data_IF_659083977787
#
_entry.id   IF_659083977787
#
_cell.length_a   1.000
_cell.length_b   1.000
_cell.length_c   1.000
_cell.angle_alpha   90.00
_cell.angle_beta   90.00
_cell.angle_gamma   90.00
#
_symmetry.space_group_name_H-M   'P 1'
#
loop_
_entity.id
_entity.type
_entity.pdbx_description
1 polymer ?
#
# COMPACT_ATOMS: atom_id res chain seq x y z
N UNK A 1 1.37 -19.39 13.26
CA UNK A 1 2.26 -18.10 12.62
C UNK A 1 3.55 -18.75 11.86
N UNK A 2 4.31 -18.35 13.17
CA UNK A 2 5.75 -18.61 12.92
C UNK A 2 6.26 -19.84 11.80
N UNK A 3 5.75 -21.33 11.98
CA UNK A 3 6.02 -22.28 11.91
C UNK A 3 4.84 -22.38 9.64
N UNK A 4 4.26 -21.53 9.78
CA UNK A 4 3.44 -21.43 8.30
C UNK A 4 4.32 -20.58 7.53
N UNK A 5 4.60 -19.98 8.08
CA UNK A 5 5.69 -18.77 7.29
C UNK A 5 7.11 -19.61 6.64
N UNK A 6 7.22 -20.83 7.60
CA UNK A 6 8.36 -21.28 7.29
C UNK A 6 8.04 -22.05 6.04
N UNK A 7 7.12 -22.96 6.31
CA UNK A 7 6.75 -23.83 5.45
C UNK A 7 5.85 -22.59 3.79
N UNK A 8 5.80 -21.70 4.28
CA UNK A 8 5.74 -20.86 3.07
C UNK A 8 6.27 -20.40 2.36
N UNK A 9 7.67 -19.97 3.06
CA UNK A 9 8.55 -19.49 2.52
C UNK A 9 9.32 -19.92 1.51
N UNK A 10 9.60 -21.05 1.17
CA UNK A 10 10.20 -21.67 -0.39
C UNK A 10 9.44 -21.86 -1.01
N UNK A 11 7.59 -21.61 -1.16
CA UNK A 11 7.00 -21.65 -2.22
C UNK A 11 7.37 -20.43 -2.74
N UNK A 12 7.09 -19.10 -1.55
CA UNK A 12 6.67 -17.48 -2.05
C UNK A 12 8.28 -17.43 -2.71
N UNK A 13 9.49 -17.79 -2.62
CA UNK A 13 10.66 -17.65 -3.25
C UNK A 13 10.56 -18.49 -4.83
N UNK A 14 9.95 -19.57 -5.10
CA UNK A 14 9.93 -20.05 -6.14
C UNK A 14 8.49 -18.59 -7.00
N UNK A 15 7.74 -18.22 -6.88
CA UNK A 15 6.57 -17.41 -7.09
C UNK A 15 7.75 -16.47 -7.68
N UNK A 16 8.21 -15.72 -6.55
CA UNK A 16 9.05 -14.70 -7.10
C UNK A 16 9.95 -14.56 -8.31
N UNK A 17 10.65 -15.65 -8.30
CA UNK A 17 11.79 -16.25 -9.14
C UNK A 17 10.86 -16.21 -10.34
N UNK A 18 9.78 -17.14 -10.47
CA UNK A 18 8.83 -17.12 -11.80
C UNK A 18 8.42 -15.95 -12.27
N UNK A 19 7.99 -15.12 -11.86
CA UNK A 19 7.35 -13.50 -11.74
C UNK A 19 8.59 -12.64 -12.58
N UNK A 20 9.07 -12.92 -11.50
CA UNK A 20 10.48 -12.00 -12.18
C UNK A 20 11.03 -12.30 -13.19
N UNK A 21 11.36 -13.69 -13.44
CA UNK A 21 11.76 -13.74 -14.92
C UNK A 21 10.53 -13.85 -16.19
N UNK A 22 9.38 -13.96 -15.69
CA UNK A 22 8.20 -13.69 -16.98
C UNK A 22 7.65 -12.55 -17.04
N UNK A 23 8.08 -11.69 -16.81
CA UNK A 23 7.46 -10.58 -16.89
C UNK A 23 6.44 -9.78 -18.43
N UNK A 24 5.36 -9.61 -18.57
CA UNK A 24 4.65 -9.28 -19.05
C UNK A 24 4.10 -7.65 -18.96
N UNK A 25 3.98 -7.68 -19.80
CA UNK A 25 3.56 -5.44 -19.86
C UNK A 25 1.75 -5.30 -20.21
N UNK A 26 1.42 -4.45 -19.44
CA UNK A 26 0.12 -3.74 -19.00
C UNK A 26 -0.85 -4.47 -20.66
N UNK A 27 -2.12 -5.27 -20.17
CA UNK A 27 -3.10 -5.54 -20.85
C UNK A 27 -2.71 -6.86 -21.49
N UNK A 28 -1.30 -7.75 -21.18
CA UNK A 28 -0.66 -8.68 -21.89
C UNK A 28 -0.35 -10.09 -21.20
N UNK A 29 -0.94 -9.75 -19.75
CA UNK A 29 -0.18 -10.34 -18.26
C UNK A 29 -1.02 -11.45 -18.60
N UNK A 30 -1.36 -12.35 -19.18
CA UNK A 30 -1.76 -13.83 -19.72
C UNK A 30 -1.12 -14.86 -18.86
N UNK A 31 -0.08 -15.29 -19.22
CA UNK A 31 0.86 -16.47 -18.48
C UNK A 31 0.58 -15.82 -17.27
N UNK A 32 0.88 -14.85 -16.82
CA UNK A 32 0.93 -14.43 -15.39
C UNK A 32 -0.47 -14.21 -14.70
N UNK A 33 -1.58 -14.34 -15.55
CA UNK A 33 -3.06 -14.81 -14.74
C UNK A 33 -3.40 -15.98 -14.56
N UNK A 34 -2.73 -17.12 -15.49
CA UNK A 34 -2.69 -18.26 -15.76
C UNK A 34 -2.00 -18.98 -14.83
N UNK A 35 -0.77 -18.09 -14.36
CA UNK A 35 0.14 -18.77 -13.76
C UNK A 35 -0.46 -18.99 -12.32
N UNK A 36 -0.75 -17.80 -11.64
CA UNK A 36 -1.11 -17.10 -10.32
C UNK A 36 -2.65 -18.12 -10.17
N UNK A 37 -3.60 -18.21 -11.69
CA UNK A 37 -4.53 -18.67 -11.47
C UNK A 37 -4.30 -20.55 -10.78
N UNK A 38 -3.42 -20.81 -11.43
CA UNK A 38 -2.89 -22.21 -11.50
C UNK A 38 -2.23 -22.94 -10.16
N UNK A 39 -1.78 -22.01 -10.06
CA UNK A 39 -0.87 -22.19 -8.49
C UNK A 39 -1.77 -22.19 -7.19
N UNK A 40 -2.65 -21.39 -7.36
CA UNK A 40 -4.33 -21.16 -6.38
C UNK A 40 -5.63 -22.24 -6.72
N UNK A 41 -5.46 -22.92 -7.99
CA UNK A 41 -6.50 -23.81 -8.22
C UNK A 41 -6.05 -25.06 -7.52
N UNK A 42 -7.19 -25.56 -6.98
CA UNK A 42 -7.34 -26.96 -5.79
C UNK A 42 -7.01 -25.93 -4.54
N UNK A 43 -6.76 -25.16 -4.11
CA UNK A 43 -6.96 -24.86 -3.01
C UNK A 43 -8.33 -24.34 -2.66
N UNK A 44 -8.70 -23.87 -1.01
CA UNK A 44 -9.97 -23.39 -0.75
C UNK A 44 -10.25 -21.98 -1.24
N UNK A 45 -10.08 -21.54 -2.32
CA UNK A 45 -9.69 -20.15 -2.67
C UNK A 45 -10.84 -20.15 -3.78
N UNK A 46 -11.67 -19.44 -4.04
CA UNK A 46 -12.70 -19.10 -4.73
C UNK A 46 -12.01 -17.76 -6.19
N UNK A 47 -11.97 -18.32 -6.81
CA UNK A 47 -11.08 -18.16 -8.24
C UNK A 47 -11.89 -16.98 -8.83
N UNK A 48 -12.00 -15.89 -9.15
CA UNK A 48 -12.62 -15.41 -10.27
C UNK A 48 -11.85 -14.92 -11.43
N UNK A 49 -11.93 -15.38 -12.73
CA UNK A 49 -11.28 -14.80 -13.97
C UNK A 49 -12.22 -13.80 -14.85
N UNK A 50 -11.78 -12.70 -15.63
CA UNK A 50 -12.32 -12.48 -16.44
C UNK A 50 -12.32 -12.89 -18.06
N UNK A 51 -13.78 -12.90 -19.09
CA UNK A 51 -13.19 -13.13 -19.77
C UNK A 51 -12.96 -11.69 -20.94
N UNK A 52 -12.69 -10.88 -20.80
CA UNK A 52 -12.27 -9.72 -21.31
C UNK A 52 -11.02 -9.01 -21.31
N UNK A 53 -10.21 -9.38 -20.00
CA UNK A 53 -9.20 -8.53 -19.03
C UNK A 53 -8.39 -9.84 -18.58
N UNK A 54 -7.08 -9.52 -18.80
CA UNK A 54 -6.42 -10.36 -17.45
C UNK A 54 -6.52 -9.77 -16.21
N UNK A 55 -5.95 -10.54 -15.47
CA UNK A 55 -6.40 -10.38 -13.66
C UNK A 55 -7.14 -11.26 -13.45
N UNK A 56 -7.12 -11.24 -11.88
CA UNK A 56 -7.96 -12.36 -11.36
C UNK A 56 -8.46 -12.14 -10.25
N UNK A 57 -9.76 -12.06 -9.19
CA UNK A 57 -9.68 -11.93 -7.85
C UNK A 57 -9.72 -13.29 -6.95
N UNK A 58 -9.23 -13.45 -6.01
CA UNK A 58 -9.18 -15.04 -5.33
C UNK A 58 -10.14 -14.35 -4.09
N UNK A 59 -10.92 -14.89 -3.37
CA UNK A 59 -12.03 -14.60 -2.18
C UNK A 59 -11.35 -15.98 -1.16
N UNK A 60 -11.73 -15.34 0.06
CA UNK A 60 -11.42 -17.07 0.82
C UNK A 60 -11.89 -16.71 1.99
N UNK A 61 -12.41 -17.24 3.26
CA UNK A 61 -13.60 -17.39 3.97
C UNK A 61 -14.89 -17.08 4.05
N UNK A 62 -15.86 -17.17 5.09
CA UNK A 62 -16.70 -16.74 5.30
C UNK A 62 -17.32 -15.55 5.86
N UNK A 63 -18.58 -14.91 5.51
CA UNK A 63 -19.28 -14.14 6.24
C UNK A 63 -19.58 -12.79 5.49
N UNK A 64 -20.33 -11.57 6.33
CA UNK A 64 -20.75 -10.62 5.73
C UNK A 64 -19.95 -9.52 5.20
N UNK A 65 -18.94 -8.78 6.32
CA UNK A 65 -17.37 -8.07 6.51
C UNK A 65 -16.47 -8.71 4.90
N UNK A 66 -15.97 -7.96 4.63
CA UNK A 66 -14.83 -8.08 3.46
C UNK A 66 -13.68 -6.80 3.60
N UNK A 67 -12.76 -7.74 3.76
CA UNK A 67 -10.84 -7.06 3.70
C UNK A 67 -11.03 -7.24 2.30
N UNK A 68 -10.34 -6.10 1.42
CA UNK A 68 -9.88 -6.36 0.33
C UNK A 68 -7.92 -6.00 -0.12
N UNK A 69 -7.39 -7.17 -0.07
CA UNK A 69 -6.13 -6.62 -0.93
C UNK A 69 -5.57 -6.70 -2.10
N UNK A 70 -5.11 -5.60 -2.99
CA UNK A 70 -4.96 -5.08 -3.76
C UNK A 70 -3.64 -5.47 -4.09
N UNK A 71 -2.98 -6.37 -5.29
CA UNK A 71 -1.75 -6.10 -6.07
C UNK A 71 -1.99 -5.73 -7.94
N UNK A 72 -0.67 -5.77 -8.06
CA UNK A 72 -0.63 -5.36 -9.39
C UNK A 72 0.35 -6.17 -10.28
N UNK A 73 -0.11 -6.71 -11.25
CA UNK A 73 0.90 -7.76 -12.03
C UNK A 73 1.37 -7.30 -13.37
N UNK A 74 1.65 -6.26 -13.77
CA UNK A 74 1.88 -5.95 -15.18
C UNK A 74 3.25 -5.30 -14.83
N UNK A 75 4.44 -5.35 -15.82
CA UNK A 75 5.93 -5.16 -16.34
C UNK A 75 5.70 -4.00 -16.63
N UNK A 76 7.31 -3.46 -16.97
CA UNK A 76 7.40 -1.99 -17.78
C UNK A 76 8.20 -2.89 -18.95
N UNK A 77 7.86 -2.19 -20.15
CA UNK A 77 8.64 -2.00 -21.34
C UNK A 77 9.64 -1.04 -21.30
N UNK A 78 10.87 -1.25 -20.65
CA UNK A 78 11.85 -0.67 -20.91
C UNK A 78 13.31 -1.33 -21.13
N UNK A 79 14.15 0.09 -21.26
CA UNK A 79 15.76 -0.52 -21.70
C UNK A 79 16.24 -0.94 -20.31
N UNK A 80 16.97 -2.37 -20.41
CA UNK A 80 17.91 -3.04 -19.27
C UNK A 80 19.05 -3.67 -19.83
N UNK A 81 20.34 -3.24 -19.69
CA UNK A 81 21.62 -3.59 -20.12
C UNK A 81 21.60 -3.43 -22.03
N UNK A 82 21.03 -2.30 -22.04
CA UNK A 82 20.90 -2.13 -23.86
C UNK A 82 19.93 -2.98 -24.49
N UNK A 83 18.91 -3.27 -23.79
CA UNK A 83 18.06 -4.16 -24.94
C UNK A 83 16.49 -4.14 -24.77
N UNK A 84 15.84 -3.53 -25.16
CA UNK A 84 14.68 -3.33 -24.65
C UNK A 84 13.52 -4.74 -24.65
N UNK A 85 13.14 -4.67 -23.11
CA UNK A 85 12.25 -6.01 -22.69
C UNK A 85 11.27 -5.55 -21.98
N UNK A 86 10.61 -6.62 -21.64
CA UNK A 86 9.66 -6.46 -20.36
C UNK A 86 10.44 -6.79 -19.01
N UNK A 87 10.37 -6.41 -17.76
CA UNK A 87 10.75 -5.34 -16.76
C UNK A 87 9.89 -5.36 -15.38
N UNK A 88 10.39 -6.30 -14.55
CA UNK A 88 9.16 -5.65 -12.98
C UNK A 88 10.34 -4.45 -12.55
N UNK A 89 10.63 -3.40 -12.97
CA UNK A 89 11.97 -2.57 -12.09
C UNK A 89 10.37 -1.85 -11.22
N UNK A 90 9.25 -2.18 -11.44
CA UNK A 90 8.57 -1.50 -10.05
C UNK A 90 8.21 -2.15 -9.00
N UNK A 91 8.80 -3.57 -8.68
CA UNK A 91 8.54 -4.82 -8.15
C UNK A 91 7.35 -5.16 -7.89
N UNK A 92 6.17 -5.26 -9.09
CA UNK A 92 5.27 -6.06 -8.76
C UNK A 92 4.78 -7.19 -8.94
N UNK A 93 6.25 -7.83 -9.05
CA UNK A 93 6.74 -9.43 -8.97
C UNK A 93 6.67 -9.46 -7.73
N UNK A 94 7.32 -8.76 -6.84
CA UNK A 94 7.20 -8.78 -4.85
C UNK A 94 5.82 -8.43 -4.76
N UNK A 95 5.15 -7.86 -5.29
CA UNK A 95 3.60 -6.62 -4.67
C UNK A 95 2.77 -8.58 -5.19
N UNK A 96 2.88 -9.10 -5.99
CA UNK A 96 2.06 -10.08 -5.93
C UNK A 96 2.63 -11.48 -5.03
N UNK A 97 3.70 -11.87 -4.76
CA UNK A 97 4.44 -12.40 -4.14
C UNK A 97 4.19 -12.67 -2.92
N UNK A 98 4.05 -11.18 -2.22
CA UNK A 98 3.18 -10.98 -1.06
C UNK A 98 1.92 -11.24 -0.51
N UNK A 99 0.98 -10.49 -1.97
CA UNK A 99 -0.41 -11.14 -1.28
C UNK A 99 -0.86 -12.70 -1.62
N UNK A 100 0.17 -13.64 -2.44
CA UNK A 100 -0.02 -15.36 -2.63
C UNK A 100 0.60 -15.56 -0.95
N UNK A 101 1.70 -15.14 -0.36
CA UNK A 101 2.45 -15.74 0.53
C UNK A 101 0.80 -14.94 1.08
N UNK A 102 0.04 -14.20 1.69
CA UNK A 102 -1.06 -13.38 2.70
C UNK A 102 -2.21 -15.12 2.51
N UNK A 103 -2.31 -15.02 1.31
CA UNK A 103 -3.65 -16.08 0.96
C UNK A 103 -2.51 -17.54 1.78
N UNK A 104 -1.40 -18.06 0.95
CA UNK A 104 -1.12 -19.34 1.57
C UNK A 104 -1.48 -19.26 3.18
N UNK A 105 -0.60 -18.37 3.80
CA UNK A 105 -0.35 -18.03 5.70
C UNK A 105 -1.74 -18.04 6.35
N UNK A 106 -2.71 -17.61 5.24
CA UNK A 106 -3.93 -17.37 5.83
C UNK A 106 -4.93 -18.92 5.95
N UNK A 107 -4.32 -19.69 5.12
CA UNK A 107 -4.87 -21.18 4.77
C UNK A 107 -4.18 -21.79 6.04
N UNK A 108 -2.75 -21.41 6.07
CA UNK A 108 -2.28 -22.72 6.92
C UNK A 108 -2.56 -22.74 8.64
N UNK A 109 -3.11 -21.03 8.63
CA UNK A 109 -3.40 -21.00 9.94
C UNK A 109 -4.98 -21.08 10.31
N UNK A 110 -5.67 -20.87 9.38
CA UNK A 110 -7.33 -20.91 9.36
C UNK A 110 -7.73 -19.99 8.91
N UNK A 111 -8.81 -19.35 8.30
CA UNK A 111 -9.61 -18.50 8.03
C UNK A 111 -10.49 -17.91 9.21
N UNK A 112 -10.78 -17.08 8.98
CA UNK A 112 -11.70 -16.48 10.42
C UNK A 112 -12.68 -16.93 10.05
N UNK A 113 -13.47 -16.59 10.71
CA UNK A 113 -15.40 -17.64 11.28
C UNK A 113 -15.94 -16.67 10.26
N UNK A 114 -16.15 -15.48 10.77
CA UNK A 114 -16.72 -14.14 10.01
C UNK A 114 -15.88 -12.95 9.75
N UNK A 115 -15.54 -13.51 8.71
CA UNK A 115 -15.12 -12.47 7.62
C UNK A 115 -14.59 -13.23 6.29
N UNK A 116 -14.55 -12.57 5.23
CA UNK A 116 -13.74 -12.64 3.81
C UNK A 116 -12.88 -11.52 4.03
N UNK A 117 -11.41 -12.00 3.03
CA UNK A 117 -10.86 -11.38 2.22
C UNK A 117 -10.64 -11.66 0.80
N UNK A 118 -10.98 -10.73 0.31
CA UNK A 118 -10.62 -10.62 -1.29
C UNK A 118 -9.41 -10.02 -1.60
N UNK A 119 -8.47 -10.85 -2.62
CA UNK A 119 -7.31 -10.24 -2.82
C UNK A 119 -7.51 -10.10 -4.63
N UNK A 120 -6.98 -8.51 -5.15
CA UNK A 120 -7.50 -8.27 -6.29
C UNK A 120 -5.94 -8.32 -7.16
N UNK A 121 -5.64 -8.98 -8.24
CA UNK A 121 -4.90 -9.35 -8.83
C UNK A 121 -5.13 -7.87 -10.18
N UNK A 122 -4.93 -7.05 -9.84
CA UNK A 122 -5.42 -6.22 -11.42
C UNK A 122 -4.38 -5.48 -12.03
N UNK A 123 -5.02 -6.13 -13.38
CA UNK A 123 -3.89 -5.48 -14.72
C UNK A 123 -3.58 -4.07 -14.90
N UNK A 124 -2.78 -3.95 -15.69
CA UNK A 124 -2.67 -2.51 -16.53
C UNK A 124 -2.58 -1.14 -15.33
N UNK A 125 -1.71 -1.32 -14.10
CA UNK A 125 -1.63 -0.60 -13.33
C UNK A 125 -0.83 0.78 -14.26
N UNK A 126 -0.19 0.38 -14.92
CA UNK A 126 1.46 1.57 -15.16
C UNK A 126 0.79 2.57 -16.11
N UNK A 127 -0.46 1.83 -16.82
CA UNK A 127 -1.10 2.57 -18.11
C UNK A 127 -2.16 3.48 -17.10
N UNK A 128 -2.51 3.51 -16.10
CA UNK A 128 -3.40 4.54 -15.18
C UNK A 128 -4.67 3.59 -15.79
N UNK A 129 -5.17 2.51 -16.12
CA UNK A 129 -5.79 2.30 -17.02
C UNK A 129 -6.71 1.35 -16.00
N UNK A 130 -5.57 0.13 -14.93
CA UNK A 130 -6.52 -0.55 -14.67
C UNK A 130 -7.42 -0.68 -13.48
N UNK A 131 -7.54 0.40 -12.47
CA UNK A 131 -7.68 1.10 -11.46
C UNK A 131 -9.31 1.41 -12.03
N UNK A 132 -10.18 0.87 -11.70
CA UNK A 132 -11.49 1.11 -12.18
C UNK A 132 -12.36 1.75 -13.60
N UNK A 133 -11.54 2.54 -13.90
CA UNK A 133 -12.18 3.57 -15.24
C UNK A 133 -11.96 2.56 -16.58
N UNK A 134 -11.37 1.35 -16.19
CA UNK A 134 -11.01 0.61 -17.81
C UNK A 134 -12.26 -0.23 -18.11
N UNK A 135 -13.00 -0.41 -16.91
CA UNK A 135 -14.23 -1.39 -16.91
C UNK A 135 -15.83 -1.04 -17.46
N UNK A 136 -15.80 0.27 -16.81
CA UNK A 136 -17.02 1.38 -17.17
C UNK A 136 -16.99 1.80 -18.51
N UNK A 137 -15.70 2.20 -18.59
CA UNK A 137 -15.38 3.01 -20.06
C UNK A 137 -14.06 2.41 -21.22
N UNK A 138 -14.58 2.09 -22.72
CA UNK A 138 -13.15 1.04 -22.69
C UNK A 138 -11.89 2.60 -23.02
N UNK A 139 -10.34 2.02 -22.30
CA UNK A 139 -9.64 2.44 -22.45
C UNK A 139 -8.79 3.02 -23.94
N UNK A 140 -8.30 4.05 -23.32
CA UNK A 140 -8.22 5.13 -24.83
C UNK A 140 -9.31 6.08 -25.58
N UNK A 141 -10.11 5.81 -25.16
CA UNK A 141 -11.52 6.69 -25.61
C UNK A 141 -11.92 7.59 -25.17
N UNK A 142 -12.04 9.03 -25.78
CA UNK A 142 -12.60 10.38 -25.20
C UNK A 142 -13.34 10.41 -23.80
N UNK A 143 -14.33 9.32 -23.39
CA UNK A 143 -14.95 9.53 -22.24
C UNK A 143 -13.94 8.80 -21.39
N UNK A 144 -13.54 8.36 -21.89
CA UNK A 144 -12.39 7.11 -20.49
C UNK A 144 -10.84 8.52 -19.75
N UNK A 145 -11.06 8.99 -21.03
CA UNK A 145 -10.32 10.10 -20.60
C UNK A 145 -10.49 11.60 -19.23
N UNK A 146 -11.88 11.67 -19.73
CA UNK A 146 -12.81 12.49 -19.17
C UNK A 146 -13.18 12.29 -17.56
N UNK A 147 -13.35 10.58 -17.94
CA UNK A 147 -13.52 9.96 -16.47
C UNK A 147 -12.40 9.83 -15.41
N UNK A 148 -11.28 9.40 -15.82
CA UNK A 148 -10.12 9.63 -15.17
C UNK A 148 -9.59 11.34 -14.58
N UNK A 149 -9.80 12.24 -15.77
CA UNK A 149 -9.85 13.55 -15.13
C UNK A 149 -11.07 13.99 -13.53
N UNK A 150 -12.01 13.59 -14.09
CA UNK A 150 -12.74 13.57 -13.13
C UNK A 150 -12.68 12.85 -11.73
N UNK A 151 -12.63 11.62 -11.85
CA UNK A 151 -12.10 11.03 -10.51
C UNK A 151 -10.97 11.61 -9.81
N UNK A 152 -9.31 11.37 -10.76
CA UNK A 152 -8.69 11.98 -10.29
C UNK A 152 -8.72 13.59 -9.50
N UNK A 153 -9.18 14.42 -10.07
CA UNK A 153 -9.40 15.46 -9.55
C UNK A 153 -10.51 15.41 -8.26
N UNK A 154 -11.94 14.72 -7.75
CA UNK A 154 -12.82 14.46 -7.02
C UNK A 154 -11.66 13.70 -6.17
N UNK A 155 -11.00 12.30 -6.52
CA UNK A 155 -10.05 11.99 -5.11
C UNK A 155 -9.06 13.01 -4.76
N UNK A 156 -8.79 13.89 -5.44
CA UNK A 156 -7.89 15.03 -5.07
C UNK A 156 -8.15 15.55 -4.19
N UNK A 157 -9.42 16.18 -4.16
CA UNK A 157 -10.19 16.87 -3.83
C UNK A 157 -10.57 16.35 -2.30
N UNK A 158 -10.81 15.18 -2.57
CA UNK A 158 -11.36 13.84 -1.34
C UNK A 158 -10.00 14.36 -0.01
N UNK A 159 -8.95 14.00 -0.66
CA UNK A 159 -7.44 13.94 -0.34
C UNK A 159 -7.55 15.19 1.04
N UNK A 160 -7.98 15.86 0.89
CA UNK A 160 -8.12 16.97 1.72
C UNK A 160 -8.95 17.36 2.84
N UNK A 161 -9.84 16.07 2.75
CA UNK A 161 -10.90 15.69 3.58
C UNK A 161 -10.16 14.94 4.61
N UNK A 162 -9.90 15.42 5.92
CA UNK A 162 -8.88 14.32 6.57
C UNK A 162 -7.56 15.15 6.75
N UNK A 163 -6.79 16.00 5.73
CA UNK A 163 -5.49 16.83 6.02
C UNK A 163 -5.72 17.87 6.50
N UNK A 164 -7.03 18.66 6.18
CA UNK A 164 -7.39 20.19 6.85
C UNK A 164 -8.01 19.89 7.98
N UNK A 165 -7.89 18.65 8.28
CA UNK A 165 -8.79 18.26 9.97
C UNK A 165 -7.34 18.11 10.55
N UNK A 166 -6.47 17.45 10.08
CA UNK A 166 -4.89 16.84 11.01
C UNK A 166 -4.22 18.33 11.22
N UNK A 167 -4.47 19.10 10.23
CA UNK A 167 -3.35 20.47 9.79
C UNK A 167 -3.95 21.56 10.94
N UNK A 168 -5.20 21.29 10.81
CA UNK A 168 -6.12 22.24 11.94
C UNK A 168 -6.51 22.21 13.16
N UNK A 169 -5.76 20.55 13.29
CA UNK A 169 -5.91 20.14 15.07
C UNK A 169 -4.64 19.93 15.64
N UNK A 170 -3.43 19.50 14.51
CA UNK A 170 -2.66 19.26 15.18
C UNK A 170 -1.49 20.76 15.69
N UNK A 171 -1.18 21.26 14.08
CA UNK A 171 -0.19 22.70 14.46
C UNK A 171 -1.11 23.72 15.25
N UNK A 172 -1.87 23.97 15.35
CA UNK A 172 -2.79 24.82 16.63
C UNK A 172 -2.20 24.03 18.15
N UNK A 173 -2.56 22.44 18.28
CA UNK A 173 -2.02 22.41 19.45
C UNK A 173 -0.47 22.36 20.07
N UNK A 174 0.23 21.98 19.03
CA UNK A 174 1.60 21.94 18.99
C UNK A 174 2.13 23.46 18.79
N UNK A 175 1.26 24.16 18.84
CA UNK A 175 2.04 25.87 18.49
C UNK A 175 1.51 26.35 19.77
N UNK A 176 0.68 26.47 20.26
CA UNK A 176 -0.03 26.39 21.84
C UNK A 176 1.02 25.88 23.11
N UNK A 177 1.48 24.73 22.64
CA UNK A 177 2.46 24.13 22.97
C UNK A 177 3.32 24.65 23.53
N UNK A 178 4.47 25.21 22.44
CA UNK A 178 5.47 25.48 22.01
C UNK A 178 5.38 27.52 22.68
N UNK A 179 4.06 27.87 22.69
CA UNK A 179 4.11 29.00 23.48
C UNK A 179 4.15 29.02 24.73
N UNK A 180 3.49 27.92 25.29
CA UNK A 180 3.78 27.56 27.28
C UNK A 180 5.08 27.34 27.02
N UNK A 181 5.87 26.81 26.56
CA UNK A 181 7.28 26.27 26.88
C UNK A 181 7.99 27.34 27.21
N UNK A 182 7.98 28.16 25.57
CA UNK A 182 8.55 29.11 25.91
C UNK A 182 8.03 30.84 27.18
N UNK A 183 6.72 30.84 27.86
CA UNK A 183 6.63 31.77 28.81
C UNK A 183 6.95 30.52 29.83
N UNK A 184 7.04 29.30 30.32
CA UNK A 184 7.75 29.17 31.21
C UNK A 184 9.17 28.98 31.17
N UNK A 185 9.87 29.18 30.18
CA UNK A 185 11.07 29.47 30.02
C UNK A 185 11.40 30.89 30.72
N UNK A 186 10.80 31.46 30.11
CA UNK A 186 10.81 33.25 30.20
C UNK A 186 10.86 33.71 32.03
N UNK A 187 9.56 32.74 32.49
CA UNK A 187 9.14 33.00 33.84
C UNK A 187 10.53 32.69 34.59
N UNK A 188 10.97 31.24 34.26
CA UNK A 188 12.09 30.66 35.25
C UNK A 188 13.23 31.53 35.52
N UNK A 189 13.59 32.34 33.94
CA UNK A 189 14.91 33.37 33.70
C UNK A 189 14.94 34.63 34.38
N UNK A 190 13.34 35.16 34.69
CA UNK A 190 12.83 36.57 35.35
C UNK A 190 13.12 35.79 36.64
N UNK A 191 12.17 34.64 37.50
CA UNK A 191 12.39 33.92 38.84
C UNK A 191 13.96 33.60 39.16
N UNK A 192 15.42 33.34 38.75
CA UNK A 192 16.18 33.38 38.79
C UNK A 192 17.14 34.60 38.75
N UNK A 193 16.71 35.93 37.79
CA UNK A 193 17.20 37.18 37.44
C UNK A 193 16.75 37.60 39.01
N UNK A 194 15.87 37.71 39.43
CA UNK A 194 15.13 37.86 41.07
C UNK A 194 15.97 37.33 42.37
N UNK A 195 16.82 36.01 41.84
CA UNK A 195 17.12 35.39 43.04
C UNK A 195 18.49 36.07 43.39
N UNK A 196 19.11 36.46 41.76
CA UNK A 196 20.68 36.43 42.29
C UNK A 196 20.76 37.80 43.14
N UNK A 197 19.89 38.97 42.97
CA UNK A 197 19.71 40.21 43.86
C UNK A 197 19.94 40.36 45.66
N UNK A 198 19.88 38.67 46.03
CA UNK A 198 19.65 38.37 47.43
C UNK A 198 20.11 37.62 47.99
N UNK A 199 21.67 37.52 47.40
CA UNK A 199 22.38 36.64 47.96
C UNK A 199 23.81 37.38 48.35
N UNK A 200 23.95 38.44 48.37
CA UNK A 200 25.36 39.25 48.62
C UNK A 200 26.12 39.21 49.84
N UNK A 201 26.42 37.92 50.58
CA UNK A 201 27.40 38.10 51.76
C UNK A 201 27.58 37.04 52.23
N UNK A 202 28.47 36.23 51.87
CA UNK A 202 29.41 35.43 53.22
C UNK A 202 31.01 35.18 51.93
N UNK A 203 31.99 35.36 51.89
CA UNK A 203 33.00 35.18 52.80
C UNK A 203 33.83 34.06 52.05
N UNK A 204 34.62 33.85 51.62
CA UNK A 204 35.66 32.82 51.25
C UNK A 204 36.77 33.04 52.33
N UNK A 205 37.45 31.81 53.01
CA UNK A 205 38.74 32.00 53.47
C UNK A 205 38.70 31.23 55.00
N UNK A 206 39.22 29.97 54.44
CA UNK A 206 40.60 28.84 55.19
C UNK A 206 39.69 27.86 56.08
#
# INVERSE_FOLDING_TARGET
MQTALQEVKPIIEEVFHHLHTHPEISWKEFETTKYIKRLLEGEDFQIETFDDSTGLVVTVGTGNSCVGLRTDIDALWQEVENIYQPNHSCGHDGHMTMAIGALLVLKKIGYPKTGRLKVIFQPAEEKGTGAFSARLVKPGTTPFKGAVVVFGAAAFGASFIGFITLVGTVYPVMGYLGFTLIAAIVYAWVKKRGSVGKGGKRVLGT
#
